data_IF_116167390863
#
_entry.id   IF_116167390863
#
_cell.length_a   1.000
_cell.length_b   1.000
_cell.length_c   1.000
_cell.angle_alpha   90.00
_cell.angle_beta   90.00
_cell.angle_gamma   90.00
#
_symmetry.space_group_name_H-M   'P 1'
#
loop_
_entity.id
_entity.type
_entity.pdbx_description
1 polymer ?
#
# COMPACT_ATOMS: atom_id res chain seq x y z
N UNK A 1 -39.25 27.85 -26.56
CA UNK A 1 -38.96 27.41 -25.38
C UNK A 1 -39.10 26.14 -25.17
N UNK A 2 -38.16 25.10 -24.90
CA UNK A 2 -38.43 23.41 -24.65
C UNK A 2 -39.00 23.71 -23.36
N UNK A 3 -40.15 23.43 -23.01
CA UNK A 3 -40.44 22.84 -21.89
C UNK A 3 -40.02 21.30 -21.02
N UNK A 4 -39.82 20.94 -19.81
CA UNK A 4 -39.42 20.40 -19.33
C UNK A 4 -40.29 19.69 -18.06
N UNK A 5 -40.86 18.53 -18.14
CA UNK A 5 -40.95 17.40 -16.68
C UNK A 5 -40.20 17.37 -15.72
N UNK A 6 -40.33 17.40 -14.77
CA UNK A 6 -39.69 17.21 -13.56
C UNK A 6 -40.02 16.87 -12.01
N UNK A 7 -39.74 16.43 -11.35
CA UNK A 7 -40.08 16.16 -10.10
C UNK A 7 -39.15 16.77 -9.40
N UNK A 8 -40.24 17.51 -8.23
CA UNK A 8 -39.81 18.45 -7.41
C UNK A 8 -38.77 17.68 -6.23
N UNK A 9 -37.27 18.17 -5.49
CA UNK A 9 -36.82 17.13 -4.43
C UNK A 9 -36.95 17.81 -3.34
N UNK A 10 -38.38 18.47 -3.00
CA UNK A 10 -38.96 18.53 -1.70
C UNK A 10 -40.29 17.92 -1.80
N UNK A 11 -41.23 18.04 -2.24
CA UNK A 11 -42.64 17.66 -1.99
C UNK A 11 -43.03 16.48 -3.45
N UNK A 12 -41.94 15.93 -4.14
CA UNK A 12 -42.22 14.88 -4.95
C UNK A 12 -43.51 15.18 -5.82
N UNK A 13 -43.54 16.73 -6.22
CA UNK A 13 -45.04 16.88 -7.20
C UNK A 13 -43.73 16.61 -8.60
N UNK A 14 -44.42 16.30 -9.96
CA UNK A 14 -44.30 16.60 -11.22
C UNK A 14 -44.82 18.22 -11.20
N UNK A 15 -43.85 18.98 -11.86
CA UNK A 15 -43.79 20.25 -12.59
C UNK A 15 -43.31 20.47 -13.58
N UNK A 16 -43.60 21.28 -14.61
CA UNK A 16 -43.07 21.88 -16.28
C UNK A 16 -42.14 22.73 -15.69
N UNK A 17 -41.13 23.15 -16.26
CA UNK A 17 -40.23 24.15 -16.36
C UNK A 17 -39.66 24.43 -17.73
N UNK A 18 -38.99 25.61 -17.68
CA UNK A 18 -38.56 26.07 -18.82
C UNK A 18 -36.73 26.26 -18.71
N UNK A 19 -36.14 26.13 -17.28
CA UNK A 19 -34.84 26.11 -16.71
C UNK A 19 -34.50 24.44 -16.64
N UNK A 20 -33.32 24.39 -16.95
CA UNK A 20 -32.52 23.18 -16.71
C UNK A 20 -32.28 22.76 -15.42
N UNK A 21 -31.94 24.05 -14.75
CA UNK A 21 -31.27 24.25 -13.40
C UNK A 21 -32.04 24.16 -12.71
N UNK A 22 -33.83 23.85 -12.49
CA UNK A 22 -34.63 23.75 -11.66
C UNK A 22 -35.20 23.01 -10.97
N UNK A 23 -35.32 22.70 -9.56
CA UNK A 23 -35.21 21.99 -8.91
C UNK A 23 -36.64 21.53 -7.86
N UNK A 24 -37.11 22.60 -7.63
CA UNK A 24 -38.13 22.81 -7.05
C UNK A 24 -39.63 23.60 -8.03
N UNK A 25 -40.55 22.90 -7.30
CA UNK A 25 -41.93 22.99 -8.49
C UNK A 25 -42.12 24.86 -7.85
N UNK A 26 -42.36 25.06 -6.40
CA UNK A 26 -42.77 26.93 -6.18
C UNK A 26 -41.42 27.12 -5.63
N UNK A 27 -41.74 28.34 -5.33
CA UNK A 27 -40.62 29.23 -4.60
C UNK A 27 -40.51 29.02 -3.10
N UNK A 28 -41.94 28.87 -2.54
CA UNK A 28 -42.24 27.74 -1.19
C UNK A 28 -41.88 26.25 -1.29
N UNK A 29 -41.65 25.82 -1.72
CA UNK A 29 -40.48 24.13 -1.91
C UNK A 29 -39.05 24.79 -1.75
N UNK A 30 -38.35 25.89 -2.54
CA UNK A 30 -36.95 25.52 -2.16
C UNK A 30 -37.07 26.16 -1.05
N UNK A 31 -38.01 27.29 -0.36
CA UNK A 31 -37.82 28.13 0.92
C UNK A 31 -37.79 26.88 2.13
N UNK A 32 -38.54 25.88 1.62
CA UNK A 32 -39.21 24.85 2.61
C UNK A 32 -37.66 24.21 2.70
N UNK A 33 -37.21 24.03 1.86
CA UNK A 33 -36.16 22.74 1.59
C UNK A 33 -34.95 22.97 1.99
N UNK A 34 -34.77 24.70 1.66
CA UNK A 34 -33.51 25.58 2.59
C UNK A 34 -33.47 25.98 3.95
N UNK A 35 -34.73 26.01 3.84
CA UNK A 35 -35.36 25.86 5.99
C UNK A 35 -34.91 24.53 7.00
N UNK A 36 -35.53 23.41 6.21
CA UNK A 36 -34.89 22.01 6.01
C UNK A 36 -33.43 21.78 6.24
N UNK A 37 -32.84 22.53 5.41
CA UNK A 37 -31.43 22.39 4.92
C UNK A 37 -30.35 23.01 6.22
N UNK A 38 -30.91 23.95 6.99
CA UNK A 38 -30.81 25.02 7.15
C UNK A 38 -30.44 24.72 9.05
N UNK A 39 -32.06 24.07 9.32
CA UNK A 39 -32.06 23.31 10.43
C UNK A 39 -31.29 22.29 10.37
N UNK A 40 -31.08 21.17 9.59
CA UNK A 40 -30.29 20.02 9.70
C UNK A 40 -28.82 20.49 9.67
N UNK A 41 -28.19 22.03 9.37
CA UNK A 41 -27.23 22.58 9.16
C UNK A 41 -26.79 22.82 10.62
N UNK A 42 -27.59 23.68 11.31
CA UNK A 42 -27.52 24.07 12.79
C UNK A 42 -27.65 22.78 13.33
N UNK A 43 -27.99 21.89 12.94
CA UNK A 43 -28.05 20.29 14.09
C UNK A 43 -26.47 19.80 14.12
N UNK A 44 -25.98 19.51 12.28
CA UNK A 44 -24.66 19.19 12.06
C UNK A 44 -24.06 20.01 12.94
N UNK A 45 -24.06 21.62 12.93
CA UNK A 45 -22.98 22.33 13.60
C UNK A 45 -22.53 22.28 15.21
N UNK A 46 -23.60 21.62 15.65
CA UNK A 46 -23.54 21.06 16.79
C UNK A 46 -22.56 20.04 17.27
N UNK A 47 -22.37 18.82 16.45
CA UNK A 47 -21.68 17.61 16.21
C UNK A 47 -19.98 18.03 15.80
N UNK A 48 -19.03 17.69 16.14
CA UNK A 48 -17.91 17.93 16.30
C UNK A 48 -17.53 17.07 15.10
N UNK A 49 -16.15 17.61 14.24
CA UNK A 49 -15.85 16.88 12.91
C UNK A 49 -15.86 15.30 13.62
N UNK A 50 -15.27 14.89 14.20
CA UNK A 50 -15.28 13.34 14.63
C UNK A 50 -16.53 13.02 14.68
N UNK A 51 -17.11 13.65 15.75
CA UNK A 51 -18.78 13.03 15.98
C UNK A 51 -19.32 13.15 14.52
N UNK A 52 -19.44 13.68 13.57
CA UNK A 52 -20.17 13.19 12.08
C UNK A 52 -19.39 12.38 11.18
N UNK A 53 -18.40 12.59 11.68
CA UNK A 53 -16.98 11.37 10.57
C UNK A 53 -17.58 9.88 11.85
N UNK A 54 -17.83 9.93 12.72
CA UNK A 54 -18.21 7.99 13.66
C UNK A 54 -19.57 7.96 13.07
N UNK A 55 -20.46 8.97 12.93
CA UNK A 55 -21.89 8.43 12.11
C UNK A 55 -21.42 8.02 11.25
N UNK A 56 -20.74 7.75 10.12
CA UNK A 56 -20.34 7.49 9.26
C UNK A 56 -19.71 5.64 9.09
N UNK A 57 -19.63 5.39 10.37
CA UNK A 57 -18.84 3.75 10.53
C UNK A 57 -19.86 2.76 9.57
N UNK A 58 -21.34 2.89 9.85
CA UNK A 58 -21.59 1.86 9.99
C UNK A 58 -21.99 1.92 7.88
N UNK A 59 -21.95 2.86 7.23
CA UNK A 59 -21.62 3.06 5.94
C UNK A 59 -19.96 2.91 4.94
N UNK A 60 -19.14 2.93 5.98
CA UNK A 60 -17.94 2.60 5.92
C UNK A 60 -16.99 1.20 5.32
N UNK A 61 -16.98 0.81 4.13
CA UNK A 61 -15.90 -0.45 4.10
C UNK A 61 -15.34 -0.82 5.30
N UNK A 62 -14.44 -0.11 5.85
CA UNK A 62 -12.68 -0.21 6.58
C UNK A 62 -13.69 -0.67 7.73
N UNK A 63 -14.64 -0.19 8.52
CA UNK A 63 -15.22 -0.32 9.46
C UNK A 63 -16.31 -1.52 8.98
N UNK A 64 -16.79 -1.96 8.28
CA UNK A 64 -17.51 -3.20 8.26
C UNK A 64 -16.82 -3.97 8.35
N UNK A 65 -15.49 -4.00 7.49
CA UNK A 65 -15.12 -5.23 8.00
C UNK A 65 -14.21 -5.26 8.90
N UNK A 66 -14.17 -4.33 9.86
CA UNK A 66 -13.37 -4.49 11.37
C UNK A 66 -14.83 -5.28 12.45
N UNK A 67 -16.29 -5.11 11.81
CA UNK A 67 -16.97 -5.22 12.77
C UNK A 67 -17.61 -6.52 12.24
N UNK A 68 -16.83 -7.39 10.93
CA UNK A 68 -17.16 -8.96 10.88
C UNK A 68 -15.76 -9.62 11.56
N UNK A 69 -14.68 -8.81 11.68
CA UNK A 69 -13.84 -9.80 11.81
C UNK A 69 -13.82 -9.30 13.56
N UNK A 70 -14.33 -8.57 14.35
CA UNK A 70 -14.78 -8.47 15.85
C UNK A 70 -15.55 -9.14 15.94
N UNK A 71 -17.03 -9.66 15.60
CA UNK A 71 -18.17 -10.58 15.57
C UNK A 71 -17.20 -11.81 15.03
N UNK A 72 -16.47 -11.95 14.31
CA UNK A 72 -15.64 -13.99 14.62
C UNK A 72 -15.04 -13.62 16.13
N UNK A 73 -14.22 -12.66 16.21
CA UNK A 73 -13.55 -12.84 17.58
C UNK A 73 -14.51 -12.96 18.61
N UNK A 74 -15.82 -12.74 18.70
CA UNK A 74 -16.46 -13.08 19.69
C UNK A 74 -16.61 -12.18 20.70
N UNK A 75 -15.58 -11.09 20.42
CA UNK A 75 -15.84 -9.81 21.59
C UNK A 75 -15.32 -8.19 20.83
N UNK A 76 -15.48 -7.36 21.23
CA UNK A 76 -14.91 -6.01 21.34
C UNK A 76 -13.55 -6.27 21.92
N UNK A 77 -13.31 -6.59 22.40
CA UNK A 77 -11.83 -6.77 23.37
C UNK A 77 -10.97 -7.07 22.40
N UNK A 78 -11.09 -8.14 21.31
CA UNK A 78 -10.21 -8.34 20.53
C UNK A 78 -9.23 -6.95 20.00
N UNK A 79 -9.88 -5.27 19.83
CA UNK A 79 -9.29 -4.18 19.72
C UNK A 79 -8.70 -3.29 20.92
N UNK A 80 -8.00 -4.33 21.80
CA UNK A 80 -7.28 -3.77 22.98
C UNK A 80 -5.89 -3.15 22.34
N UNK A 81 -5.47 -2.64 23.05
CA UNK A 81 -3.95 -1.77 22.71
C UNK A 81 -4.05 -0.91 21.69
N UNK A 82 -5.28 -0.69 20.90
CA UNK A 82 -5.11 1.04 19.98
C UNK A 82 -5.04 1.68 20.68
N UNK A 83 -4.46 2.72 19.95
CA UNK A 83 -3.68 3.84 19.38
C UNK A 83 -4.56 4.93 17.97
N UNK A 84 -4.81 6.22 18.19
CA UNK A 84 -5.06 6.67 16.76
C UNK A 84 -4.22 6.26 15.76
N UNK A 85 -2.49 5.51 15.45
CA UNK A 85 -2.25 5.56 14.72
C UNK A 85 -1.91 4.30 14.38
N UNK A 86 -2.05 3.24 15.81
CA UNK A 86 -2.31 1.62 15.17
C UNK A 86 -3.53 1.63 14.56
N UNK A 87 -4.67 2.26 14.67
CA UNK A 87 -5.66 2.35 14.33
C UNK A 87 -5.40 3.12 12.49
N UNK A 88 -5.18 3.57 12.28
CA UNK A 88 -4.42 3.77 11.03
C UNK A 88 -3.81 2.71 10.08
N UNK A 89 -2.82 2.22 10.70
CA UNK A 89 -1.42 0.84 10.15
C UNK A 89 -2.40 -0.19 10.28
N UNK A 90 -3.71 -0.38 10.68
CA UNK A 90 -4.63 -1.48 10.88
C UNK A 90 -5.15 -0.94 9.24
N UNK A 91 -5.92 -0.04 9.38
CA UNK A 91 -6.77 -0.02 7.87
C UNK A 91 -5.16 0.44 6.42
N UNK A 92 -4.25 0.78 6.90
CA UNK A 92 -3.37 0.77 5.59
C UNK A 92 -3.21 -0.59 4.93
N UNK A 93 -3.05 -1.77 6.63
CA UNK A 93 -2.81 -3.10 6.38
C UNK A 93 -4.00 -3.93 5.77
N UNK A 94 -5.03 -3.42 6.06
CA UNK A 94 -6.30 -3.72 4.91
C UNK A 94 -6.18 -3.30 3.62
N UNK A 95 -5.92 -1.80 3.42
CA UNK A 95 -5.68 -1.60 1.89
C UNK A 95 -4.62 -2.52 0.99
N UNK A 96 -3.46 -2.73 2.13
CA UNK A 96 -2.29 -2.98 1.60
C UNK A 96 -2.81 -4.54 0.39
N UNK A 97 -3.42 -5.46 2.15
CA UNK A 97 -4.21 -6.66 1.00
C UNK A 97 -5.09 -6.61 0.09
N UNK A 98 -5.49 -4.89 -0.57
CA UNK A 98 -6.00 -5.12 -1.63
C UNK A 98 -5.36 -4.78 -2.77
N UNK A 99 -4.09 -4.41 -2.39
CA UNK A 99 -3.27 -3.98 -3.40
C UNK A 99 -2.20 -5.04 -3.94
N UNK A 100 -2.53 -5.74 -3.74
CA UNK A 100 -2.10 -7.10 -3.59
C UNK A 100 -2.60 -8.53 -5.38
N UNK A 101 -3.57 -7.40 -5.44
CA UNK A 101 -4.64 -7.92 -6.35
C UNK A 101 -4.56 -9.39 -6.44
N UNK A 102 -4.90 -10.44 -5.58
CA UNK A 102 -4.83 -11.60 -6.06
C UNK A 102 -6.07 -12.25 -5.04
N UNK A 103 -7.33 -11.60 -5.41
CA UNK A 103 -8.46 -11.85 -5.39
C UNK A 103 -8.75 -12.25 -7.03
N UNK A 104 -9.48 -13.78 -7.11
CA UNK A 104 -10.23 -14.62 -8.54
C UNK A 104 -11.35 -14.52 -7.70
N UNK A 105 -12.36 -13.09 -9.11
CA UNK A 105 -13.71 -13.47 -8.92
C UNK A 105 -14.66 -14.73 -8.97
N UNK A 106 -14.02 -15.65 -9.91
CA UNK A 106 -14.51 -16.76 -10.43
C UNK A 106 -14.61 -17.93 -8.86
N UNK A 107 -13.09 -17.99 -8.47
CA UNK A 107 -13.41 -18.69 -7.43
C UNK A 107 -14.06 -18.40 -5.66
N UNK A 108 -13.75 -17.14 -5.81
CA UNK A 108 -14.45 -16.14 -4.68
C UNK A 108 -13.15 -16.26 -3.51
N UNK A 109 -12.04 -16.14 -4.10
CA UNK A 109 -10.73 -16.73 -3.31
C UNK A 109 -9.47 -15.98 -3.78
N UNK A 110 -9.14 -15.69 -2.62
CA UNK A 110 -7.81 -14.39 -2.66
C UNK A 110 -6.47 -15.47 -2.33
N UNK A 111 -5.62 -15.12 -2.87
CA UNK A 111 -4.51 -15.97 -2.96
C UNK A 111 -3.39 -15.42 -1.79
N UNK A 112 -3.99 -14.51 -0.77
CA UNK A 112 -3.39 -13.68 0.21
C UNK A 112 -4.47 -13.33 1.52
N UNK A 113 -4.09 -13.63 2.76
CA UNK A 113 -4.76 -13.88 3.68
C UNK A 113 -4.27 -12.48 4.76
N UNK A 114 -5.03 -12.07 5.40
CA UNK A 114 -4.90 -11.56 6.87
C UNK A 114 -4.40 -12.58 7.86
N UNK A 115 -3.32 -13.25 8.08
CA UNK A 115 -2.75 -13.98 8.64
C UNK A 115 -2.77 -13.41 10.26
N UNK A 116 -2.95 -13.97 11.32
CA UNK A 116 -2.70 -14.01 12.68
C UNK A 116 -1.16 -14.33 13.50
N UNK A 117 -0.90 -13.88 14.26
CA UNK A 117 0.39 -14.29 15.19
C UNK A 117 -0.45 -15.02 16.57
N UNK A 118 -1.34 -14.31 16.94
CA UNK A 118 -1.81 -15.09 17.85
C UNK A 118 -3.11 -15.17 17.25
N UNK A 119 -4.03 -16.33 17.53
CA UNK A 119 -4.98 -16.59 16.62
C UNK A 119 -6.62 -15.62 17.25
N UNK A 120 -6.77 -15.88 15.85
CA UNK A 120 -8.52 -15.07 16.36
C UNK A 120 -9.44 -16.23 17.36
N UNK A 121 -9.32 -17.11 17.05
CA UNK A 121 -10.15 -18.40 18.34
C UNK A 121 -8.99 -19.64 18.91
N UNK A 122 -8.20 -18.69 19.29
CA UNK A 122 -7.36 -19.40 20.21
C UNK A 122 -7.82 -20.15 21.66
N UNK A 123 -6.94 -21.19 22.09
CA UNK A 123 -8.21 -21.78 23.40
C UNK A 123 -8.67 -21.37 24.40
N UNK A 124 -6.85 -20.34 25.02
CA UNK A 124 -7.29 -19.97 26.10
C UNK A 124 -7.11 -18.20 25.86
N UNK A 125 -6.66 -17.69 24.44
CA UNK A 125 -6.84 -16.67 24.06
C UNK A 125 -7.50 -16.32 23.02
N UNK A 126 -8.25 -14.85 23.00
CA UNK A 126 -8.58 -13.96 21.37
C UNK A 126 -7.39 -13.30 21.27
N UNK A 127 -6.90 -13.77 19.72
CA UNK A 127 -6.01 -12.76 19.24
C UNK A 127 -6.59 -11.81 18.61
N UNK A 128 -5.96 -10.17 18.99
CA UNK A 128 -6.34 -9.02 18.36
C UNK A 128 -6.11 -8.52 16.96
N UNK A 129 -7.08 -7.95 16.99
CA UNK A 129 -7.37 -6.90 15.66
C UNK A 129 -6.40 -6.04 15.48
N UNK A 130 -5.04 -6.15 15.61
CA UNK A 130 -4.27 -5.34 15.68
C UNK A 130 -2.95 -5.64 14.63
N UNK A 131 -2.59 -4.10 14.07
CA UNK A 131 -1.15 -4.72 13.40
C UNK A 131 -0.50 -4.84 13.60
N UNK A 132 0.04 -5.00 14.89
CA UNK A 132 1.23 -5.79 15.51
C UNK A 132 1.06 -7.36 15.74
N UNK A 133 -0.31 -7.91 15.55
CA UNK A 133 -0.75 -8.96 15.59
C UNK A 133 -0.87 -9.89 14.23
N UNK A 134 -0.70 -8.76 13.34
CA UNK A 134 -1.56 -9.28 11.66
C UNK A 134 -0.39 -9.22 10.78
N UNK A 135 -0.22 -9.82 9.94
CA UNK A 135 0.62 -9.55 9.01
C UNK A 135 -0.36 -10.34 7.33
N UNK A 136 0.30 -9.99 6.44
CA UNK A 136 -0.28 -10.34 5.22
C UNK A 136 0.42 -11.93 4.42
N UNK A 137 -0.03 -12.91 4.79
CA UNK A 137 0.54 -14.26 4.29
C UNK A 137 -0.29 -15.13 2.76
N UNK A 138 0.65 -15.72 2.51
CA UNK A 138 -0.11 -16.75 1.12
C UNK A 138 -1.73 -17.61 2.11
N UNK A 139 -2.69 -17.96 1.13
CA UNK A 139 -3.47 -18.57 2.41
C UNK A 139 -3.47 -20.11 2.45
N UNK A 140 -3.23 -20.50 1.72
CA UNK A 140 -2.43 -21.80 1.88
C UNK A 140 -1.95 -21.88 3.26
N UNK A 141 -0.72 -21.08 3.31
CA UNK A 141 0.26 -21.40 5.10
C UNK A 141 -0.78 -20.55 5.88
N UNK A 142 -1.26 -19.71 5.41
CA UNK A 142 -2.27 -19.60 7.29
C UNK A 142 -3.62 -20.93 7.48
N UNK A 143 -4.00 -21.64 5.84
CA UNK A 143 -5.01 -22.25 6.72
C UNK A 143 -4.28 -23.86 7.10
N UNK A 144 -2.92 -24.07 6.91
CA UNK A 144 -2.46 -25.56 6.97
C UNK A 144 -1.85 -24.88 8.20
N UNK A 145 -1.75 -23.82 8.92
CA UNK A 145 -1.11 -22.85 10.16
C UNK A 145 -2.38 -23.50 10.90
N UNK A 146 -3.68 -22.69 10.17
CA UNK A 146 -4.86 -22.70 11.64
C UNK A 146 -5.01 -22.11 12.56
N UNK A 147 -5.70 -22.54 13.96
CA UNK A 147 -5.34 -21.86 15.00
C UNK A 147 -4.32 -22.55 16.15
N UNK A 148 -2.94 -22.82 15.38
CA UNK A 148 -1.59 -22.82 16.13
C UNK A 148 -1.23 -21.75 16.82
N UNK A 149 -0.53 -21.66 17.67
CA UNK A 149 0.08 -20.30 18.57
C UNK A 149 1.36 -20.62 18.82
N UNK A 150 2.23 -19.69 19.02
CA UNK A 150 3.98 -19.84 19.31
C UNK A 150 3.22 -18.62 20.86
N UNK A 151 3.91 -19.43 21.75
CA UNK A 151 3.56 -19.09 23.48
C UNK A 151 4.18 -17.38 23.68
N UNK A 152 3.87 -16.24 24.02
CA UNK A 152 4.23 -15.45 23.90
C UNK A 152 4.14 -14.64 23.18
N UNK A 153 3.19 -14.48 21.49
CA UNK A 153 3.86 -14.08 19.90
C UNK A 153 2.14 -13.96 19.94
N UNK A 154 2.34 -12.88 19.13
CA UNK A 154 1.10 -11.70 18.92
C UNK A 154 0.51 -11.27 20.14
N UNK A 155 -0.42 -9.86 19.79
CA UNK A 155 -0.93 -9.81 20.86
C UNK A 155 -2.47 -10.31 20.79
N UNK A 156 -2.97 -10.80 22.27
CA UNK A 156 -4.33 -11.44 22.74
C UNK A 156 -4.47 -11.01 23.80
N UNK A 157 -5.85 -11.13 24.19
CA UNK A 157 -6.66 -11.20 25.23
C UNK A 157 -6.92 -12.37 25.84
N UNK A 158 -6.71 -12.57 27.20
CA UNK A 158 -6.92 -14.25 27.85
C UNK A 158 -8.28 -14.26 27.81
N UNK A 159 -9.17 -15.53 27.53
CA UNK A 159 -10.19 -15.81 27.75
C UNK A 159 -11.09 -15.37 29.08
N UNK A 160 -10.35 -16.02 30.25
CA UNK A 160 -10.56 -15.63 31.89
C UNK A 160 -10.56 -14.17 31.96
N UNK A 161 -10.28 -12.98 31.53
CA UNK A 161 -10.40 -12.20 31.16
C UNK A 161 -11.68 -10.93 30.29
N UNK A 162 -12.03 -11.54 29.88
CA UNK A 162 -12.94 -10.90 29.19
C UNK A 162 -14.30 -11.10 29.81
N UNK A 163 -14.88 -9.10 29.38
CA UNK A 163 -15.87 -9.06 30.09
C UNK A 163 -17.29 -8.95 29.16
N UNK A 164 -18.04 -9.25 30.00
CA UNK A 164 -19.68 -9.62 29.87
C UNK A 164 -20.33 -9.19 28.95
N UNK A 165 -20.09 -7.81 29.60
CA UNK A 165 -20.63 -6.40 28.42
C UNK A 165 -19.87 -6.37 27.07
N UNK A 166 -18.70 -7.04 26.97
CA UNK A 166 -18.09 -6.91 25.40
C UNK A 166 -18.13 -8.01 24.39
N UNK A 167 -18.72 -8.90 25.08
CA UNK A 167 -18.80 -10.10 24.42
C UNK A 167 -19.86 -9.91 22.92
N UNK A 168 -19.65 -10.43 22.17
CA UNK A 168 -20.72 -10.37 20.72
C UNK A 168 -20.82 -11.92 20.49
N UNK A 169 -22.43 -12.02 20.21
CA UNK A 169 -23.19 -13.32 19.79
C UNK A 169 -22.92 -13.17 18.08
N UNK A 170 -22.84 -14.05 17.86
CA UNK A 170 -22.84 -14.70 15.99
C UNK A 170 -23.63 -14.13 15.14
N UNK A 171 -25.02 -13.43 16.01
CA UNK A 171 -25.84 -12.98 14.88
C UNK A 171 -25.84 -11.92 15.23
N UNK A 172 -25.47 -11.19 16.05
CA UNK A 172 -25.17 -9.47 16.26
C UNK A 172 -25.45 -8.78 14.86
N UNK A 173 -25.73 -7.81 14.28
CA UNK A 173 -25.85 -6.97 13.60
C UNK A 173 -24.35 -5.92 13.63
N UNK A 174 -24.24 -5.69 11.96
CA UNK A 174 -23.17 -5.01 11.76
C UNK A 174 -23.32 -3.66 12.89
N UNK A 175 -24.70 -2.76 12.33
CA UNK A 175 -24.72 -1.64 13.47
C UNK A 175 -24.53 -2.11 15.10
N UNK A 176 -24.86 -2.93 15.76
CA UNK A 176 -24.68 -2.85 17.13
C UNK A 176 -23.56 -3.70 17.71
N UNK A 177 -22.51 -4.16 16.73
CA UNK A 177 -20.98 -4.16 16.70
C UNK A 177 -20.89 -2.92 16.73
N UNK A 178 -20.63 -2.35 16.11
CA UNK A 178 -20.15 -0.76 15.45
C UNK A 178 -20.91 -0.29 16.56
N UNK A 179 -21.83 -0.04 17.21
CA UNK A 179 -21.93 0.82 18.37
C UNK A 179 -21.48 0.31 19.31
N UNK A 180 -21.36 -1.27 19.98
CA UNK A 180 -19.94 -1.61 20.82
C UNK A 180 -18.85 -1.29 20.66
N UNK A 181 -18.06 -1.08 19.44
CA UNK A 181 -16.61 -0.50 19.28
C UNK A 181 -16.59 0.87 19.52
N UNK A 182 -17.91 1.72 19.23
CA UNK A 182 -17.28 2.98 19.70
C UNK A 182 -17.31 3.10 20.99
N UNK A 183 -18.35 2.81 21.43
CA UNK A 183 -18.17 2.68 23.53
C UNK A 183 -16.87 2.46 23.58
N UNK A 184 -16.18 0.97 23.13
CA UNK A 184 -15.14 0.38 23.50
C UNK A 184 -13.77 1.50 23.57
N UNK A 185 -13.68 1.38 22.30
CA UNK A 185 -12.35 2.21 21.93
C UNK A 185 -12.29 4.54 22.54
N UNK A 186 -13.79 4.46 22.67
CA UNK A 186 -13.83 6.14 23.10
C UNK A 186 -13.09 7.08 22.53
N UNK A 187 -12.07 7.50 23.13
CA UNK A 187 -11.45 8.49 23.07
C UNK A 187 -10.78 8.29 21.77
N UNK A 188 -10.01 7.02 21.98
CA UNK A 188 -9.23 7.01 20.89
C UNK A 188 -10.02 6.94 19.00
N UNK A 189 -10.89 6.27 19.51
CA UNK A 189 -11.42 6.36 17.96
C UNK A 189 -12.12 8.11 17.77
N UNK A 190 -12.35 9.05 18.55
CA UNK A 190 -12.25 10.38 18.79
C UNK A 190 -11.29 11.06 17.83
N UNK A 191 -10.54 10.64 18.72
CA UNK A 191 -8.50 11.17 17.92
C UNK A 191 -8.64 10.67 16.60
N UNK A 192 -8.67 9.43 16.62
CA UNK A 192 -8.65 8.97 15.11
C UNK A 192 -9.83 9.94 14.52
N UNK A 193 -10.91 9.93 14.29
CA UNK A 193 -11.62 10.80 13.84
C UNK A 193 -11.62 12.08 13.63
N UNK A 194 -10.84 12.82 14.46
CA UNK A 194 -10.92 13.77 13.90
C UNK A 194 -9.03 13.89 12.55
N UNK A 195 -8.53 13.53 12.95
CA UNK A 195 -7.21 13.31 11.89
C UNK A 195 -7.78 12.74 10.38
N UNK A 196 -8.71 11.32 10.50
CA UNK A 196 -8.59 10.77 9.30
C UNK A 196 -10.35 10.82 8.78
N UNK A 197 -10.19 10.63 7.95
CA UNK A 197 -11.61 10.55 6.93
C UNK A 197 -12.27 9.40 7.12
N UNK A 198 -13.54 9.34 7.88
CA UNK A 198 -14.68 8.13 7.57
C UNK A 198 -15.34 8.70 5.96
N UNK A 199 -14.95 7.76 5.46
CA UNK A 199 -15.61 7.89 3.96
C UNK A 199 -16.71 6.85 3.94
N UNK A 200 -17.71 7.39 3.28
CA UNK A 200 -18.76 6.25 2.72
C UNK A 200 -18.21 5.04 1.66
N UNK A 201 -18.20 3.69 1.72
CA UNK A 201 -17.95 2.84 0.82
C UNK A 201 -18.02 3.23 -0.82
N UNK A 202 -16.84 3.18 -1.85
CA UNK A 202 -17.53 3.77 -2.93
C UNK A 202 -18.26 2.78 -3.76
N UNK A 203 -18.28 1.34 -3.55
CA UNK A 203 -19.88 0.84 -3.81
C UNK A 203 -20.83 1.42 -3.34
N UNK A 204 -20.92 1.58 -2.14
CA UNK A 204 -22.76 2.29 -1.47
C UNK A 204 -22.96 3.39 -2.24
N UNK A 205 -21.70 4.49 -1.97
CA UNK A 205 -22.10 5.95 -2.95
C UNK A 205 -22.22 5.70 -4.05
N UNK A 206 -21.82 4.56 -4.95
CA UNK A 206 -22.42 3.63 -6.31
C UNK A 206 -23.87 3.54 -6.54
N UNK A 207 -23.77 2.69 -5.69
CA UNK A 207 -25.28 1.82 -5.63
C UNK A 207 -26.28 3.04 -4.83
N UNK A 208 -26.07 4.02 -4.26
CA UNK A 208 -27.20 5.37 -4.24
C UNK A 208 -26.97 6.18 -5.43
N UNK A 209 -25.78 6.07 -5.78
CA UNK A 209 -25.95 7.06 -7.25
C UNK A 209 -26.42 6.89 -8.45
N UNK A 210 -26.33 5.15 -8.40
CA UNK A 210 -27.40 4.34 -9.43
C UNK A 210 -29.31 4.72 -9.05
N UNK A 211 -29.81 4.45 -7.63
CA UNK A 211 -30.60 4.17 -7.14
C UNK A 211 -31.44 5.55 -8.07
N UNK A 212 -30.19 6.92 -7.24
CA UNK A 212 -31.15 7.96 -7.28
C UNK A 212 -31.19 8.63 -9.02
N UNK A 213 -30.14 8.58 -9.96
CA UNK A 213 -29.64 8.60 -11.69
C UNK A 213 -30.17 7.96 -12.44
N UNK A 214 -30.76 6.85 -12.51
CA UNK A 214 -30.88 6.25 -13.58
C UNK A 214 -32.24 5.63 -13.07
N UNK A 215 -33.34 6.79 -13.50
CA UNK A 215 -35.33 6.11 -13.61
C UNK A 215 -35.16 4.91 -14.31
N UNK A 216 -35.78 4.06 -13.38
CA UNK A 216 -36.31 2.51 -13.87
C UNK A 216 -35.27 1.71 -14.33
N UNK A 217 -33.83 1.80 -13.41
CA UNK A 217 -33.14 1.24 -13.56
C UNK A 217 -33.25 -0.78 -12.95
N UNK A 218 -34.38 -0.95 -12.40
CA UNK A 218 -34.92 -2.74 -12.77
C UNK A 218 -34.51 -2.95 -11.26
N UNK A 219 -33.78 -2.07 -10.38
CA UNK A 219 -33.33 -2.52 -8.78
C UNK A 219 -33.67 -2.01 -8.21
N UNK A 220 -33.87 -2.14 -6.89
CA UNK A 220 -34.41 -1.25 -5.59
C UNK A 220 -32.85 -1.23 -4.73
N UNK A 221 -32.69 -0.46 -4.18
CA UNK A 221 -31.48 -0.06 -3.22
C UNK A 221 -30.90 -1.01 -2.77
N UNK A 222 -31.45 -2.01 -1.92
CA UNK A 222 -31.08 -3.06 -1.14
C UNK A 222 -30.62 -4.03 -2.18
N UNK A 223 -31.72 -4.38 -3.43
CA UNK A 223 -30.33 -4.93 -4.45
C UNK A 223 -29.23 -4.70 -5.21
N UNK A 224 -29.23 -3.66 -5.32
CA UNK A 224 -27.68 -2.62 -5.53
C UNK A 224 -27.11 -2.84 -4.90
N UNK A 225 -27.50 -2.49 -3.19
CA UNK A 225 -26.43 -2.35 -1.89
C UNK A 225 -25.69 -4.04 -1.75
N UNK A 226 -25.82 -4.91 -2.68
CA UNK A 226 -25.82 -6.99 -2.46
C UNK A 226 -24.62 -6.90 -3.95
N UNK A 227 -24.46 -5.92 -5.11
CA UNK A 227 -24.23 -6.29 -6.52
C UNK A 227 -22.62 -5.64 -5.53
N UNK A 228 -21.87 -6.39 -6.34
CA UNK A 228 -20.32 -6.38 -6.65
C UNK A 228 -19.79 -4.99 -6.91
N UNK A 229 -18.62 -4.26 -7.10
CA UNK A 229 -18.87 -3.11 -7.22
C UNK A 229 -18.48 -2.86 -8.57
N UNK A 230 -17.64 -4.07 -9.66
CA UNK A 230 -17.73 -3.71 -11.23
C UNK A 230 -18.42 -3.81 -11.38
N UNK A 231 -19.57 -5.00 -11.52
CA UNK A 231 -21.30 -5.04 -11.79
C UNK A 231 -22.14 -3.25 -11.78
N UNK A 232 -21.83 -2.17 -10.38
CA UNK A 232 -22.09 -1.09 -10.54
C UNK A 232 -21.11 -0.21 -11.27
N UNK A 233 -20.08 -0.47 -11.29
CA UNK A 233 -19.24 0.21 -12.41
C UNK A 233 -19.40 -0.14 -13.57
N UNK A 234 -19.58 -1.02 -14.22
CA UNK A 234 -20.51 -1.32 -15.33
C UNK A 234 -22.15 -0.49 -16.31
N UNK A 235 -23.02 -0.94 -14.45
CA UNK A 235 -24.08 0.16 -14.93
C UNK A 235 -23.81 1.51 -15.12
N UNK A 236 -22.95 2.12 -14.39
CA UNK A 236 -22.88 3.23 -14.17
C UNK A 236 -22.70 3.60 -15.80
N UNK A 237 -21.67 2.94 -16.16
CA UNK A 237 -20.60 3.20 -17.42
C UNK A 237 -21.84 2.85 -18.81
N UNK A 238 -22.55 1.91 -18.81
CA UNK A 238 -23.53 1.82 -20.19
C UNK A 238 -24.87 2.83 -19.70
N UNK A 239 -24.73 3.62 -18.42
CA UNK A 239 -25.72 4.98 -18.53
C UNK A 239 -25.46 6.06 -19.19
N UNK A 240 -23.89 6.01 -18.80
CA UNK A 240 -23.34 7.55 -19.12
C UNK A 240 -22.54 7.12 -20.39
N UNK A 241 -23.16 5.88 -21.47
CA UNK A 241 -22.07 5.57 -22.87
C UNK A 241 -20.60 6.11 -22.49
N UNK A 242 -19.98 5.48 -21.76
CA UNK A 242 -18.84 5.85 -21.61
C UNK A 242 -18.08 4.08 -21.51
N UNK A 243 -16.84 4.24 -22.03
CA UNK A 243 -16.02 2.61 -22.02
C UNK A 243 -15.47 2.43 -20.16
N UNK A 244 -15.44 1.25 -19.55
CA UNK A 244 -15.27 1.12 -18.44
C UNK A 244 -14.18 1.20 -18.27
N UNK A 245 -13.10 2.35 -17.92
CA UNK A 245 -11.79 1.84 -17.61
C UNK A 245 -11.38 0.65 -16.79
N UNK A 246 -10.64 -0.53 -17.21
CA UNK A 246 -10.58 -1.80 -16.98
C UNK A 246 -8.78 -1.54 -16.70
N UNK A 247 -7.79 -1.59 -15.28
CA UNK A 247 -6.70 -1.88 -15.37
C UNK A 247 -6.62 -3.24 -14.90
N UNK A 248 -5.53 -3.58 -15.65
CA UNK A 248 -4.97 -4.71 -15.91
C UNK A 248 -4.08 -5.19 -14.58
N UNK A 249 -4.49 -5.53 -13.29
CA UNK A 249 -3.59 -5.23 -12.27
C UNK A 249 -2.78 -7.10 -11.71
N UNK A 250 -1.49 -6.89 -12.34
CA UNK A 250 -0.88 -7.98 -12.16
C UNK A 250 -0.70 -8.53 -10.38
N UNK A 251 -1.18 -9.56 -9.87
CA UNK A 251 -0.77 -9.99 -8.54
C UNK A 251 -0.04 -10.08 -8.10
N UNK A 252 0.43 -9.44 -6.86
CA UNK A 252 1.70 -9.28 -6.39
C UNK A 252 2.18 -10.70 -6.03
N UNK A 253 3.87 -11.24 -6.49
CA UNK A 253 4.19 -12.34 -5.52
C UNK A 253 4.19 -12.66 -4.27
N UNK A 254 4.47 -14.10 -3.82
CA UNK A 254 4.55 -14.02 -2.47
C UNK A 254 5.64 -13.76 -1.98
N UNK A 255 6.52 -13.34 -2.40
CA UNK A 255 8.23 -13.38 -1.79
C UNK A 255 7.78 -11.58 -1.77
N UNK A 256 7.81 -11.29 -2.92
CA UNK A 256 7.17 -9.29 -2.73
C UNK A 256 6.70 -9.25 -1.55
N UNK A 257 5.32 -10.25 -0.77
CA UNK A 257 4.24 -9.52 -0.31
C UNK A 257 5.23 -10.09 1.46
N UNK A 258 5.63 -11.46 1.13
CA UNK A 258 6.39 -11.25 2.50
C UNK A 258 7.86 -10.44 2.75
N UNK A 259 8.38 -9.94 1.50
CA UNK A 259 9.19 -9.11 1.53
C UNK A 259 8.90 -7.95 2.46
N UNK A 260 7.84 -6.73 2.03
CA UNK A 260 6.93 -5.76 2.16
C UNK A 260 6.53 -6.04 3.55
N UNK A 261 6.27 -7.45 3.98
CA UNK A 261 5.77 -7.35 5.00
C UNK A 261 6.84 -7.78 6.32
N UNK A 262 7.89 -8.44 6.16
CA UNK A 262 9.04 -7.88 6.85
C UNK A 262 9.68 -6.75 7.12
N UNK A 263 9.88 -6.22 6.32
CA UNK A 263 10.20 -4.59 6.20
C UNK A 263 9.04 -3.90 7.68
N UNK A 264 7.77 -4.26 7.42
CA UNK A 264 6.88 -3.24 8.17
C UNK A 264 6.53 -4.19 9.06
N UNK A 265 7.05 -5.49 9.73
CA UNK A 265 7.03 -6.04 11.13
C UNK A 265 8.13 -5.69 11.80
N UNK A 266 9.36 -5.40 11.15
CA UNK A 266 10.58 -5.12 11.67
C UNK A 266 10.64 -3.16 11.75
N UNK A 267 9.70 -2.70 11.46
CA UNK A 267 9.98 -1.08 12.16
C UNK A 267 8.55 -1.51 13.29
N UNK A 268 7.81 -2.22 13.32
CA UNK A 268 6.36 -2.38 14.15
C UNK A 268 6.61 -3.26 15.34
N UNK A 269 7.27 -3.96 15.15
CA UNK A 269 7.23 -4.93 16.08
C UNK A 269 8.58 -4.69 17.49
N UNK A 270 8.02 -4.80 18.47
CA UNK A 270 9.13 -4.38 19.71
C UNK A 270 10.30 -5.21 19.68
N UNK A 271 11.69 -4.75 20.13
CA UNK A 271 12.77 -5.56 19.76
C UNK A 271 13.03 -7.12 20.29
N UNK A 272 13.20 -8.17 20.02
CA UNK A 272 13.38 -9.54 21.19
C UNK A 272 13.43 -10.48 19.93
N UNK A 273 13.68 -11.22 20.37
CA UNK A 273 13.48 -12.80 19.37
C UNK A 273 13.04 -12.65 17.82
N UNK A 274 12.14 -12.64 17.87
CA UNK A 274 10.48 -12.79 17.19
C UNK A 274 10.88 -11.48 15.95
N UNK A 275 11.08 -10.21 16.25
CA UNK A 275 11.61 -8.94 15.28
C UNK A 275 13.66 -9.76 14.75
N UNK A 276 13.88 -10.28 15.59
CA UNK A 276 15.65 -10.60 15.08
C UNK A 276 15.34 -11.75 14.12
N UNK A 277 14.34 -12.36 14.26
CA UNK A 277 13.98 -13.70 13.36
C UNK A 277 13.55 -12.91 12.24
N UNK A 278 12.98 -12.16 11.98
CA UNK A 278 12.01 -11.28 10.84
C UNK A 278 12.91 -10.69 10.21
N UNK A 279 14.09 -10.05 10.54
CA UNK A 279 15.02 -8.99 10.47
C UNK A 279 15.96 -9.94 9.90
N UNK A 280 16.38 -11.32 10.44
CA UNK A 280 17.38 -12.76 9.47
C UNK A 280 16.83 -12.97 7.98
N UNK A 281 15.03 -12.72 7.97
CA UNK A 281 14.50 -13.32 7.30
C UNK A 281 14.41 -12.06 5.87
N UNK A 282 14.82 -10.78 5.84
CA UNK A 282 14.84 -9.42 5.28
C UNK A 282 15.76 -9.73 4.01
N UNK A 283 16.94 -9.92 3.69
CA UNK A 283 18.08 -10.27 3.29
C UNK A 283 17.81 -11.40 2.68
N UNK A 284 17.23 -12.74 2.84
CA UNK A 284 17.08 -14.09 2.62
C UNK A 284 15.93 -13.83 1.59
N UNK A 285 14.77 -12.83 1.42
CA UNK A 285 14.24 -12.79 0.19
C UNK A 285 14.33 -12.06 -0.57
N UNK A 286 15.32 -10.73 0.17
CA UNK A 286 15.81 -10.00 -1.04
C UNK A 286 16.87 -10.76 -2.02
N UNK A 287 17.80 -11.71 -1.65
CA UNK A 287 18.51 -12.23 -2.07
C UNK A 287 17.77 -13.52 -2.97
N UNK A 288 16.67 -14.52 -2.43
CA UNK A 288 15.99 -15.65 -3.64
C UNK A 288 14.98 -14.37 -4.26
N UNK A 289 14.39 -13.50 -4.04
CA UNK A 289 13.51 -12.20 -5.04
C UNK A 289 14.39 -11.76 -6.13
N UNK A 290 15.82 -11.77 -5.87
CA UNK A 290 16.63 -10.82 -6.96
C UNK A 290 17.04 -12.28 -7.61
N UNK A 291 17.65 -13.32 -7.01
CA UNK A 291 17.79 -14.33 -8.12
C UNK A 291 16.28 -14.55 -9.18
N UNK A 292 14.71 -14.96 -8.66
CA UNK A 292 14.14 -14.91 -9.21
C UNK A 292 13.42 -13.98 -10.44
N UNK A 293 14.04 -13.11 -10.54
CA UNK A 293 13.80 -11.68 -11.23
C UNK A 293 14.45 -11.75 -12.21
N UNK A 294 15.33 -12.75 -12.62
CA UNK A 294 16.33 -13.05 -13.55
C UNK A 294 15.96 -14.38 -14.48
N UNK A 295 14.81 -15.16 -13.29
CA UNK A 295 14.75 -16.45 -13.90
C UNK A 295 13.12 -16.42 -15.26
N UNK A 296 13.69 -16.63 -16.42
CA UNK A 296 12.71 -17.20 -17.33
C UNK A 296 11.06 -17.20 -16.43
N UNK A 297 9.85 -16.49 -17.26
CA UNK A 297 8.43 -16.32 -16.51
C UNK A 297 8.11 -16.15 -15.23
N UNK A 298 8.94 -15.53 -14.53
CA UNK A 298 8.89 -15.00 -13.48
C UNK A 298 8.87 -13.08 -13.20
N UNK A 299 7.61 -12.92 -13.80
CA UNK A 299 6.88 -11.25 -14.02
C UNK A 299 6.41 -10.90 -12.07
N UNK A 300 6.53 -9.90 -12.42
CA UNK A 300 6.36 -8.84 -10.83
C UNK A 300 7.42 -8.71 -9.41
N UNK A 301 8.21 -9.03 -9.92
CA UNK A 301 9.40 -9.02 -8.92
C UNK A 301 10.37 -7.80 -9.60
N UNK A 302 10.07 -6.51 -10.07
CA UNK A 302 10.56 -5.23 -10.32
C UNK A 302 10.82 -4.53 -8.67
N UNK A 303 9.81 -4.98 -8.15
CA UNK A 303 9.78 -4.38 -6.94
C UNK A 303 11.40 -4.61 -5.79
N UNK A 304 12.01 -6.12 -6.23
CA UNK A 304 12.89 -6.47 -5.32
C UNK A 304 14.26 -5.96 -7.01
N UNK A 305 14.39 -6.13 -7.45
CA UNK A 305 15.20 -5.84 -8.40
C UNK A 305 14.78 -5.75 -10.18
N UNK A 306 15.10 -4.59 -10.37
CA UNK A 306 14.62 -4.08 -11.79
C UNK A 306 15.38 -4.25 -12.75
N UNK A 307 14.60 -4.38 -14.06
CA UNK A 307 15.50 -4.90 -15.14
C UNK A 307 15.71 -3.66 -16.13
N UNK A 308 16.36 -2.37 -16.12
CA UNK A 308 16.18 -1.53 -16.77
C UNK A 308 17.05 -1.91 -18.36
N UNK A 309 16.71 -1.60 -19.24
CA UNK A 309 17.47 -1.55 -20.85
C UNK A 309 18.41 -1.73 -20.98
N UNK A 310 19.79 -1.97 -21.05
CA UNK A 310 21.15 -1.64 -21.35
C UNK A 310 21.63 -2.23 -19.84
N UNK A 311 21.28 -2.48 -18.58
CA UNK A 311 21.82 -2.33 -17.48
C UNK A 311 21.59 -4.61 -17.15
N UNK A 312 22.81 -4.82 -17.04
CA UNK A 312 22.56 -6.76 -16.88
C UNK A 312 23.15 -6.76 -15.50
N UNK A 313 22.56 -7.13 -15.16
CA UNK A 313 22.74 -8.08 -13.63
C UNK A 313 22.28 -9.47 -13.31
N UNK A 314 22.75 -10.35 -13.24
CA UNK A 314 22.24 -11.63 -12.66
C UNK A 314 23.26 -11.67 -11.49
N UNK A 315 23.12 -11.41 -10.11
CA UNK A 315 23.81 -11.75 -9.34
C UNK A 315 24.08 -12.90 -8.48
N UNK A 316 23.13 -13.98 -8.59
CA UNK A 316 23.01 -15.35 -7.54
C UNK A 316 22.16 -15.73 -9.10
N UNK A 317 22.79 -17.37 -9.01
CA UNK A 317 22.52 -18.49 -10.08
C UNK A 317 22.19 -19.83 -8.86
N UNK A 318 20.92 -20.75 -9.71
CA UNK A 318 20.87 -21.73 -8.86
C UNK A 318 21.96 -22.94 -9.33
N UNK A 319 22.84 -23.73 -8.18
CA UNK A 319 23.48 -24.43 -8.58
C UNK A 319 22.98 -26.10 -9.12
N UNK A 320 23.69 -26.48 -10.41
CA UNK A 320 23.32 -27.35 -10.85
C UNK A 320 23.10 -28.66 -10.50
N UNK A 321 21.81 -28.74 -10.72
CA UNK A 321 20.97 -30.19 -10.21
C UNK A 321 19.90 -30.00 -8.61
N UNK A 322 19.80 -28.50 -8.69
CA UNK A 322 18.87 -28.07 -7.42
C UNK A 322 17.93 -27.80 -7.88
N UNK A 323 16.51 -27.97 -7.36
CA UNK A 323 15.08 -27.72 -7.93
C UNK A 323 14.86 -26.00 -7.13
N UNK A 324 14.54 -25.37 -8.10
CA UNK A 324 13.96 -23.68 -8.00
C UNK A 324 12.47 -23.91 -7.39
N UNK A 325 11.72 -25.04 -7.27
CA UNK A 325 10.68 -24.80 -6.77
C UNK A 325 10.88 -25.12 -5.02
N UNK A 326 11.83 -26.24 -5.00
CA UNK A 326 12.14 -26.29 -3.41
C UNK A 326 12.55 -25.59 -2.80
N UNK A 327 13.53 -24.86 -3.09
CA UNK A 327 13.97 -23.13 -2.39
C UNK A 327 12.96 -22.95 -2.09
N UNK A 328 12.17 -21.96 -3.14
CA UNK A 328 11.33 -21.22 -3.61
C UNK A 328 10.28 -21.68 -1.60
N UNK A 329 9.75 -22.72 -2.16
CA UNK A 329 8.98 -23.64 -1.01
C UNK A 329 9.27 -23.48 0.29
N UNK A 330 10.86 -23.85 0.26
CA UNK A 330 11.50 -23.66 1.71
C UNK A 330 11.37 -22.30 2.59
N UNK A 331 12.56 -21.26 1.93
CA UNK A 331 11.92 -20.40 2.26
C UNK A 331 10.63 -19.89 2.60
N UNK A 332 9.25 -19.51 1.30
CA UNK A 332 8.32 -19.18 1.97
C UNK A 332 7.78 -20.17 2.80
N UNK A 333 7.72 -20.62 3.65
CA UNK A 333 7.21 -21.61 4.47
C UNK A 333 8.36 -21.27 5.76
N UNK A 334 9.36 -20.76 5.84
CA UNK A 334 10.11 -20.67 6.71
C UNK A 334 10.04 -19.45 7.14
N UNK A 335 10.36 -18.86 6.47
CA UNK A 335 9.20 -17.09 6.75
C UNK A 335 8.13 -16.82 7.12
N UNK A 336 6.99 -17.35 6.79
CA UNK A 336 6.06 -17.74 7.15
C UNK A 336 5.93 -18.20 9.15
N UNK A 337 6.28 -19.08 8.94
CA UNK A 337 6.54 -19.86 10.22
C UNK A 337 7.53 -18.86 11.04
N UNK A 338 8.21 -17.80 10.90
CA UNK A 338 9.38 -16.88 11.26
C UNK A 338 8.32 -15.87 11.48
N UNK A 339 7.83 -15.25 10.93
CA UNK A 339 6.41 -14.32 10.99
C UNK A 339 5.40 -14.98 11.94
N UNK A 340 4.57 -16.09 11.76
CA UNK A 340 4.06 -16.67 13.19
C UNK A 340 4.67 -16.05 14.58
N UNK A 341 6.39 -16.14 14.33
CA UNK A 341 6.75 -16.06 15.90
C UNK A 341 7.55 -17.88 16.21
N UNK A 342 8.04 -18.50 15.56
CA UNK A 342 8.22 -19.90 15.47
C UNK A 342 10.03 -19.54 15.66
N UNK A 343 10.46 -20.38 16.35
CA UNK A 343 11.64 -20.34 16.57
C UNK A 343 12.63 -20.93 15.12
N UNK A 344 13.73 -20.01 14.64
CA UNK A 344 14.17 -20.07 13.29
C UNK A 344 15.72 -20.45 13.73
N UNK A 345 16.08 -21.83 12.66
CA UNK A 345 17.12 -22.46 12.36
C UNK A 345 17.96 -21.54 11.76
N UNK A 346 18.67 -20.83 12.14
CA UNK A 346 19.36 -19.13 11.30
C UNK A 346 20.22 -20.26 10.11
N UNK A 347 21.34 -21.36 11.17
CA UNK A 347 22.02 -22.18 10.38
C UNK A 347 21.44 -22.80 9.59
N UNK A 348 20.48 -23.75 9.52
CA UNK A 348 20.04 -24.63 8.61
C UNK A 348 19.40 -23.63 7.32
N UNK A 349 18.88 -22.60 7.59
CA UNK A 349 18.32 -21.67 6.68
C UNK A 349 19.47 -20.77 5.73
N UNK A 350 20.56 -20.88 6.23
CA UNK A 350 21.90 -20.26 5.86
C UNK A 350 22.76 -21.48 4.66
N UNK A 351 22.73 -22.57 4.98
CA UNK A 351 23.51 -23.98 4.47
C UNK A 351 22.41 -24.09 3.64
N UNK A 352 21.05 -24.08 3.87
CA UNK A 352 20.54 -24.26 2.57
C UNK A 352 20.03 -23.00 1.55
N UNK A 353 20.56 -22.06 1.58
CA UNK A 353 20.54 -20.85 0.88
C UNK A 353 21.94 -21.04 0.05
N UNK A 354 23.27 -21.55 0.76
CA UNK A 354 24.30 -21.99 0.07
C UNK A 354 24.35 -22.81 -0.55
N UNK A 355 23.61 -24.11 -0.42
CA UNK A 355 23.79 -25.13 -0.88
C UNK A 355 22.72 -25.26 -2.43
N UNK A 356 21.90 -23.79 -2.37
CA UNK A 356 21.05 -23.73 -3.50
C UNK A 356 21.46 -22.68 -4.37
N UNK A 357 22.56 -21.73 -3.71
CA UNK A 357 22.75 -20.60 -4.63
C UNK A 357 23.66 -19.79 -4.53
N UNK A 358 24.71 -19.84 -5.45
CA UNK A 358 26.19 -18.79 -5.26
C UNK A 358 25.62 -17.65 -5.80
N UNK A 359 26.97 -16.65 -5.69
CA UNK A 359 27.01 -15.56 -6.28
C UNK A 359 27.82 -15.33 -7.64
N UNK A 360 27.27 -15.07 -8.50
CA UNK A 360 27.88 -15.11 -9.93
C UNK A 360 28.68 -14.27 -9.94
N UNK A 361 28.32 -12.72 -9.93
CA UNK A 361 28.45 -11.35 -9.67
C UNK A 361 28.26 -10.53 -8.61
N UNK A 362 28.77 -9.48 -8.38
CA UNK A 362 28.63 -8.48 -7.12
C UNK A 362 28.06 -7.35 -7.58
N UNK A 363 27.92 -7.11 -8.91
CA UNK A 363 28.60 -5.27 -9.25
C UNK A 363 27.36 -5.65 -10.80
N UNK A 364 26.77 -4.82 -11.46
CA UNK A 364 26.01 -4.59 -12.50
C UNK A 364 26.86 -4.27 -13.66
N UNK A 365 26.76 -4.93 -14.56
CA UNK A 365 27.74 -4.70 -15.93
C UNK A 365 26.61 -3.79 -16.95
N UNK A 366 27.34 -2.32 -17.21
CA UNK A 366 26.33 -1.20 -17.49
C UNK A 366 27.41 -1.08 -18.82
N UNK A 367 27.90 -1.60 -19.59
CA UNK A 367 28.42 -1.67 -20.99
C UNK A 367 27.91 -1.30 -21.93
N UNK A 368 26.53 -1.81 -21.83
CA UNK A 368 25.31 -1.65 -22.98
C UNK A 368 24.36 -0.14 -22.51
N UNK A 369 24.69 0.33 -21.54
CA UNK A 369 24.16 1.62 -20.89
C UNK A 369 24.77 2.52 -21.50
N UNK A 370 24.21 3.90 -21.45
CA UNK A 370 24.52 5.10 -22.25
C UNK A 370 23.86 6.38 -21.33
N UNK A 371 24.23 7.54 -21.59
CA UNK A 371 23.27 8.27 -20.82
C UNK A 371 21.68 8.92 -21.32
N UNK A 372 22.35 8.94 -22.68
CA UNK A 372 20.56 8.67 -23.17
C UNK A 372 19.80 7.89 -23.17
N UNK A 373 19.90 6.64 -22.83
CA UNK A 373 19.63 4.93 -22.43
C UNK A 373 18.95 5.17 -20.84
N UNK A 374 19.90 5.75 -19.98
CA UNK A 374 19.37 6.15 -18.82
C UNK A 374 18.67 7.15 -18.44
N UNK A 375 18.49 8.26 -19.38
CA UNK A 375 17.50 9.36 -19.01
C UNK A 375 15.87 8.91 -19.61
N UNK A 376 16.29 8.02 -20.72
CA UNK A 376 14.69 7.73 -21.39
C UNK A 376 14.42 6.81 -20.62
N UNK A 377 15.00 5.66 -19.33
CA UNK A 377 14.36 4.73 -18.69
C UNK A 377 14.45 5.24 -17.12
N UNK A 378 14.59 6.91 -17.48
CA UNK A 378 15.40 7.24 -15.81
C UNK A 378 14.74 6.37 -14.56
N UNK A 379 13.27 6.33 -14.63
CA UNK A 379 12.40 5.52 -13.66
C UNK A 379 13.03 4.19 -12.84
N UNK A 380 13.15 3.45 -14.21
CA UNK A 380 13.74 2.33 -14.11
C UNK A 380 14.91 1.82 -13.17
N UNK A 381 16.39 2.86 -14.14
CA UNK A 381 17.13 3.06 -13.58
C UNK A 381 17.19 3.72 -11.88
N UNK A 382 16.43 4.84 -11.82
CA UNK A 382 16.52 5.12 -10.28
C UNK A 382 16.22 3.85 -9.29
N UNK A 383 15.30 3.01 -9.70
CA UNK A 383 14.53 2.30 -8.80
C UNK A 383 15.97 1.21 -8.48
N UNK A 384 16.51 0.86 -9.79
CA UNK A 384 17.91 -0.53 -10.23
C UNK A 384 18.60 0.52 -9.09
N UNK A 385 19.31 1.42 -8.85
CA UNK A 385 20.56 2.11 -8.47
C UNK A 385 20.15 1.96 -7.14
N UNK A 386 19.06 2.14 -6.47
CA UNK A 386 18.22 2.03 -5.46
C UNK A 386 18.39 0.47 -4.71
N UNK A 387 17.81 -0.48 -5.55
CA UNK A 387 17.68 -1.80 -5.23
C UNK A 387 19.43 -2.50 -5.52
N UNK A 388 20.13 -1.81 -6.40
CA UNK A 388 21.25 -2.67 -6.40
C UNK A 388 22.62 -2.93 -4.66
N UNK A 389 22.55 -1.59 -3.91
CA UNK A 389 23.43 -1.88 -2.69
C UNK A 389 22.20 -2.64 -1.65
N UNK A 390 21.02 -2.71 -1.93
CA UNK A 390 20.40 -3.82 -1.10
C UNK A 390 20.76 -5.19 -1.71
N UNK A 391 20.78 -5.09 -2.50
CA UNK A 391 20.68 -6.62 -2.88
C UNK A 391 21.70 -7.66 -2.72
N UNK A 392 22.96 -6.28 -3.02
CA UNK A 392 24.89 -6.91 -2.62
C UNK A 392 24.58 -6.69 -0.88
N UNK A 393 24.16 -5.81 -0.20
CA UNK A 393 24.39 -6.42 1.12
C UNK A 393 23.57 -7.57 2.00
N UNK A 394 21.89 -7.85 1.23
CA UNK A 394 21.46 -9.21 1.65
C UNK A 394 22.51 -10.38 1.01
N UNK A 395 23.05 -10.12 -0.45
CA UNK A 395 24.17 -11.66 -0.29
C UNK A 395 25.55 -11.49 0.26
N UNK A 396 26.12 -10.89 0.66
CA UNK A 396 27.11 -10.64 1.62
C UNK A 396 26.57 -10.99 3.06
N UNK A 397 25.95 -10.35 3.63
CA UNK A 397 25.30 -10.86 4.82
C UNK A 397 24.97 -12.16 5.02
N UNK A 398 24.19 -12.85 4.00
CA UNK A 398 24.14 -14.02 3.75
C UNK A 398 25.40 -15.22 3.99
N UNK A 399 26.62 -14.22 3.16
CA UNK A 399 27.67 -15.31 2.56
C UNK A 399 27.67 -16.36 1.87
N UNK A 400 26.67 -15.89 0.72
CA UNK A 400 26.69 -16.30 -0.65
C UNK A 400 27.38 -16.05 -1.01
N UNK A 401 28.45 -15.43 -1.74
CA UNK A 401 29.58 -14.40 -1.89
C UNK A 401 31.09 -14.98 -1.91
N UNK A 402 31.66 -15.24 -2.62
CA UNK A 402 33.22 -15.76 -2.07
C UNK A 402 34.09 -15.08 -1.37
N UNK A 403 35.30 -14.81 -0.67
CA UNK A 403 35.95 -13.68 0.62
C UNK A 403 36.39 -13.12 -0.73
N UNK A 404 36.49 -13.21 -2.07
CA UNK A 404 37.61 -12.73 -2.94
C UNK A 404 36.25 -11.79 -3.41
N UNK A 405 35.23 -11.83 -3.56
CA UNK A 405 34.41 -11.01 -4.78
C UNK A 405 33.57 -9.89 -2.97
N UNK A 406 33.90 -10.67 -1.22
CA UNK A 406 33.24 -9.93 -0.77
C UNK A 406 34.29 -9.04 -0.67
N UNK A 407 35.91 -9.10 -0.73
CA UNK A 407 36.90 -8.15 -0.17
C UNK A 407 36.90 -6.59 -1.50
N UNK A 408 37.02 -7.23 -3.09
CA UNK A 408 36.99 -6.67 -3.89
C UNK A 408 35.44 -5.58 -3.73
N UNK A 409 34.65 -6.06 -3.63
CA UNK A 409 33.33 -5.19 -3.09
C UNK A 409 33.83 -4.40 -2.10
N UNK A 410 34.31 -4.76 -1.08
CA UNK A 410 34.47 -3.32 -0.05
C UNK A 410 35.49 -2.60 -0.15
N UNK A 411 36.55 -3.25 -0.78
CA UNK A 411 37.42 -1.95 -1.36
C UNK A 411 36.88 -1.01 -2.06
N UNK A 412 36.01 -1.65 -3.73
CA UNK A 412 35.49 -0.10 -4.44
C UNK A 412 34.22 0.31 -3.70
N UNK A 413 34.17 0.08 -2.32
CA UNK A 413 32.72 0.59 -1.79
C UNK A 413 33.47 2.05 -1.08
N UNK A 414 35.09 1.66 -0.04
CA UNK A 414 35.67 2.71 0.28
C UNK A 414 36.16 3.62 -0.84
N UNK A 415 36.38 3.25 -1.84
CA UNK A 415 37.00 3.90 -2.91
C UNK A 415 36.01 5.28 -3.46
N UNK A 416 34.27 4.40 -3.56
CA UNK A 416 33.67 5.33 -3.63
C UNK A 416 32.84 6.38 -2.73
N UNK A 417 33.20 5.52 -1.21
CA UNK A 417 32.98 6.58 -0.18
C UNK A 417 33.73 7.87 0.05
N UNK A 418 35.03 7.42 -0.28
CA UNK A 418 36.10 8.79 -0.21
C UNK A 418 35.67 9.57 -1.39
N UNK A 419 35.67 8.85 -2.47
CA UNK A 419 34.81 10.41 -3.44
C UNK A 419 33.79 10.78 -2.94
N UNK A 420 32.90 9.99 -2.42
CA UNK A 420 31.77 11.03 -1.86
C UNK A 420 32.08 11.98 -1.01
N UNK A 421 32.65 11.50 -0.16
CA UNK A 421 32.90 12.78 0.99
C UNK A 421 34.19 13.42 0.53
N UNK A 422 35.00 13.28 -0.47
CA UNK A 422 35.56 14.74 -0.91
C UNK A 422 34.39 15.81 -2.00
N UNK A 423 33.82 14.97 -2.71
CA UNK A 423 32.86 15.88 -3.19
C UNK A 423 31.84 16.73 -2.35
N UNK A 424 31.01 15.75 -1.64
CA UNK A 424 30.73 16.90 -0.11
C UNK A 424 31.39 17.90 0.48
N UNK A 425 32.98 17.63 0.49
CA UNK A 425 33.68 18.50 1.18
C UNK A 425 33.89 19.48 0.30
N UNK A 426 33.58 19.74 -0.91
CA UNK A 426 33.81 20.98 -1.83
C UNK A 426 32.40 22.05 -1.42
N UNK A 427 31.37 21.77 -0.64
CA UNK A 427 30.24 22.76 -0.23
C UNK A 427 29.64 22.93 -1.56
N UNK A 428 29.27 22.00 -2.39
CA UNK A 428 28.85 23.14 -2.88
C UNK A 428 27.04 23.57 -3.15
N UNK A 429 26.89 25.00 -2.88
CA UNK A 429 26.00 25.51 -3.03
C UNK A 429 25.06 25.26 -4.36
N UNK A 430 24.28 24.48 -4.52
CA UNK A 430 23.91 24.22 -5.40
C UNK A 430 22.50 25.43 -6.07
N UNK A 431 23.09 26.14 -6.82
CA UNK A 431 22.66 27.29 -7.76
C UNK A 431 20.77 27.32 -7.69
N UNK A 432 20.25 27.73 -7.21
CA UNK A 432 18.93 27.87 -7.26
C UNK A 432 17.94 28.88 -8.40
N UNK A 433 18.40 29.44 -9.10
CA UNK A 433 18.37 30.13 -10.30
C UNK A 433 18.62 29.33 -11.86
N UNK A 434 17.88 29.61 -12.25
CA UNK A 434 17.99 29.03 -13.88
C UNK A 434 18.84 29.31 -14.60
N UNK A 435 19.45 30.29 -14.32
CA UNK A 435 20.37 30.73 -14.98
C UNK A 435 22.28 31.09 -14.00
N UNK A 436 21.84 30.27 -13.65
CA UNK A 436 23.41 29.96 -12.14
C UNK A 436 24.83 29.56 -12.87
N UNK A 437 25.37 29.99 -13.46
CA UNK A 437 26.46 29.58 -13.73
C UNK A 437 27.77 29.86 -12.90
N UNK A 438 28.78 28.50 -12.57
CA UNK A 438 29.48 28.21 -11.86
C UNK A 438 29.95 29.28 -11.25
N UNK A 439 29.93 30.23 -10.40
CA UNK A 439 30.60 30.99 -9.61
C UNK A 439 32.49 30.48 -9.14
N UNK A 440 32.70 29.02 -10.44
CA UNK A 440 34.27 29.22 -10.41
C UNK A 440 34.27 30.42 -11.88
N UNK A 441 34.88 31.17 -11.69
CA UNK A 441 35.49 32.64 -12.75
C UNK A 441 36.71 31.04 -13.44
N UNK A 442 36.22 30.22 -14.28
CA UNK A 442 36.34 29.57 -15.66
C UNK A 442 36.41 31.19 -16.61
N UNK A 443 37.40 31.64 -16.64
CA UNK A 443 37.86 32.88 -17.50
C UNK A 443 37.80 32.03 -19.10
N UNK A 444 36.61 32.18 -19.79
CA UNK A 444 36.24 31.74 -21.03
C UNK A 444 37.27 32.88 -21.87
N UNK A 445 38.89 32.38 -22.37
CA UNK A 445 39.99 32.67 -23.02
C UNK A 445 39.30 33.61 -24.32
N UNK A 446 39.65 34.93 -24.26
CA UNK A 446 39.26 35.98 -25.09
C UNK A 446 39.43 35.50 -26.90
N UNK A 447 39.75 34.64 -27.01
CA UNK A 447 39.75 33.92 -28.69
C UNK A 447 38.62 32.94 -28.72
N UNK A 448 37.98 32.84 -27.46
CA UNK A 448 36.51 32.23 -27.73
C UNK A 448 35.37 32.25 -28.64
N UNK A 449 35.73 32.51 -29.95
CA UNK A 449 34.70 32.77 -31.49
C UNK A 449 33.71 32.31 -31.42
N UNK A 450 32.52 32.53 -30.66
CA UNK A 450 31.09 31.21 -30.63
C UNK A 450 30.35 30.84 -31.87
N UNK A 451 30.27 29.86 -32.38
CA UNK A 451 30.16 29.69 -34.02
C UNK A 451 28.71 30.20 -34.50
N UNK A 452 28.56 31.30 -35.47
CA UNK A 452 27.62 31.96 -35.13
C UNK A 452 26.34 31.06 -35.41
N UNK A 453 26.67 29.72 -36.02
CA UNK A 453 25.37 28.58 -36.80
C UNK A 453 24.77 28.17 -35.15
N UNK A 454 24.94 28.01 -34.35
CA UNK A 454 24.56 27.13 -33.63
C UNK A 454 23.42 28.11 -32.88
N UNK A 455 22.02 27.59 -33.09
CA UNK A 455 20.33 27.32 -32.70
C UNK A 455 20.85 28.12 -31.40
N UNK A 456 21.33 27.70 -30.59
CA UNK A 456 21.25 27.17 -28.67
C UNK A 456 21.19 28.51 -28.60
N UNK A 457 22.65 29.21 -29.05
CA UNK A 457 22.88 30.70 -28.58
C UNK A 457 22.14 31.60 -28.62
N UNK A 458 20.65 32.30 -27.84
CA UNK A 458 20.15 33.60 -27.42
C UNK A 458 21.03 34.84 -27.63
N UNK A 459 21.52 35.81 -27.80
CA UNK A 459 21.95 37.00 -28.14
C UNK A 459 20.88 38.02 -27.06
N UNK A 460 21.19 38.01 -25.61
CA UNK A 460 19.94 39.01 -25.11
C UNK A 460 20.90 40.27 -25.71
N UNK A 461 20.12 41.48 -26.25
CA UNK A 461 20.37 42.92 -26.22
C UNK A 461 20.09 43.79 -24.88
N UNK A 462 20.17 44.03 -24.06
CA UNK A 462 20.11 45.02 -22.52
C UNK A 462 19.38 46.14 -23.34
N UNK A 463 18.21 46.33 -22.82
CA UNK A 463 17.38 47.70 -23.12
C UNK A 463 17.90 49.02 -23.09
N UNK A 464 18.40 49.76 -23.26
CA UNK A 464 18.87 51.02 -22.95
C UNK A 464 18.04 51.67 -22.48
N UNK A 465 17.61 52.16 -21.34
CA UNK A 465 17.04 53.05 -20.65
C UNK A 465 17.67 54.70 -20.77
N UNK A 466 17.14 55.49 -21.40
CA UNK A 466 17.88 56.83 -21.10
C UNK A 466 16.95 57.44 -20.26
N UNK A 467 17.41 58.04 -19.29
CA UNK A 467 16.57 58.92 -18.34
C UNK A 467 16.81 60.01 -19.43
N UNK A 468 15.59 60.48 -19.01
CA UNK A 468 15.08 62.00 -19.42
C UNK A 468 14.79 63.12 -18.14
#
# INVERSE_FOLDING_TARGET
>A
MVQRNKICSYCDTAYVTTQYKSKYCTPACRVASNNANARNKKESTRLSKAEKRIARLPVSEHWLWLSREVRRAGTVECLQGHTPETLTQLFELYNYKHRTYAYNPESRTSKFHTAHMSPVKGVHSVGCLHPHNLFIAPALANQVHSNKSYEGMGLSVSRASLKQKWLIADDTSDKDVLAKVVKYLGSVLVKYADNNKINTSPRLSQALWINNNIPDCGFTLNQLEKKGKRELDKMRATFENKELYEVDLSSKRSIVVALDESIRLTEQLPAGIHRDNIVFFTPVLRAVGAWLSREPDQEGLSSVLEQPYGAMWAPLKLREGMDASKLRDFVSFQTFQAMQGNQVDKKLVLNTLRKYLFATDISPDYSRSNDSIQKWHGDQYERFYKQVPMVQDAIISLGLCTKLQEYEYLEEAKVANAELATFESFNYVCGTDEYDYSMLNIQIEDDYQPNPSNPNLRRFIEPIYADF
#
